data_IF_654455272440
#
_entry.id   IF_654455272440
#
_cell.length_a   1.000
_cell.length_b   1.000
_cell.length_c   1.000
_cell.angle_alpha   90.00
_cell.angle_beta   90.00
_cell.angle_gamma   90.00
#
_symmetry.space_group_name_H-M   'P 1'
#
loop_
_entity.id
_entity.type
_entity.pdbx_description
1 polymer ?
#
# COMPACT_ATOMS: atom_id res chain seq x y z
N UNK A 1 -39.94 -2.85 4.18
CA UNK A 1 -37.93 -2.06 3.96
C UNK A 1 -37.50 -2.96 3.73
N UNK A 2 -37.01 -3.63 3.34
CA UNK A 2 -36.00 -4.56 4.03
C UNK A 2 -35.07 -4.30 4.43
N UNK A 3 -34.48 -4.31 6.01
CA UNK A 3 -33.70 -3.64 6.37
C UNK A 3 -32.16 -4.42 6.70
N UNK A 4 -31.90 -4.76 5.46
CA UNK A 4 -30.77 -6.15 5.51
C UNK A 4 -29.64 -5.27 5.06
N UNK A 5 -28.33 -4.80 5.62
CA UNK A 5 -27.25 -4.28 5.15
C UNK A 5 -27.03 -4.60 3.92
N UNK A 6 -26.41 -3.53 3.45
CA UNK A 6 -25.79 -3.46 1.52
C UNK A 6 -24.59 -3.87 1.84
N UNK A 7 -23.74 -4.62 1.01
CA UNK A 7 -22.33 -4.74 0.86
C UNK A 7 -22.02 -4.90 -0.41
N UNK A 8 -20.92 -3.72 -1.10
CA UNK A 8 -20.07 -3.75 -2.12
C UNK A 8 -19.01 -4.52 -1.84
N UNK A 9 -18.54 -5.60 -2.46
CA UNK A 9 -17.85 -6.44 -2.45
C UNK A 9 -16.42 -6.27 -3.67
N UNK A 10 -15.09 -5.41 -2.91
CA UNK A 10 -14.34 -5.23 -4.16
C UNK A 10 -13.61 -6.52 -4.31
N UNK A 11 -14.07 -7.06 -5.77
CA UNK A 11 -13.69 -8.68 -6.14
C UNK A 11 -12.52 -8.06 -7.23
N UNK A 12 -11.47 -8.52 -6.81
CA UNK A 12 -10.09 -8.60 -7.49
C UNK A 12 -9.62 -9.75 -8.50
N UNK A 13 -10.65 -10.70 -8.26
CA UNK A 13 -10.44 -12.05 -8.73
C UNK A 13 -9.31 -12.82 -8.13
N UNK A 14 -8.50 -12.68 -7.00
CA UNK A 14 -7.92 -13.02 -6.36
C UNK A 14 -8.76 -13.88 -5.13
N UNK A 15 -7.99 -14.95 -4.70
CA UNK A 15 -8.80 -16.27 -3.48
C UNK A 15 -9.43 -15.13 -2.06
N UNK A 16 -8.18 -13.93 -1.57
CA UNK A 16 -9.08 -13.45 -0.59
C UNK A 16 -10.30 -12.44 -0.56
N UNK A 17 -10.66 -11.65 -1.90
CA UNK A 17 -12.13 -10.91 -2.03
C UNK A 17 -12.55 -12.17 -2.04
N UNK A 18 -12.50 -13.54 -3.39
CA UNK A 18 -13.39 -14.42 -3.27
C UNK A 18 -14.43 -14.79 -2.09
N UNK A 19 -13.35 -15.50 -0.95
CA UNK A 19 -13.92 -16.10 0.43
C UNK A 19 -14.17 -14.67 1.30
N UNK A 20 -13.95 -13.47 1.05
CA UNK A 20 -14.30 -12.45 1.60
C UNK A 20 -16.32 -12.06 1.26
N UNK A 21 -16.30 -12.05 -0.21
CA UNK A 21 -17.84 -12.25 -0.75
C UNK A 21 -18.88 -13.34 -0.04
N UNK A 22 -17.93 -14.65 -0.18
CA UNK A 22 -18.54 -16.04 0.35
C UNK A 22 -19.23 -15.65 1.69
N UNK A 23 -18.28 -15.04 2.63
CA UNK A 23 -18.39 -14.65 4.16
C UNK A 23 -19.68 -13.99 4.53
N UNK A 24 -19.48 -12.69 3.86
CA UNK A 24 -20.73 -11.48 3.81
C UNK A 24 -21.93 -12.26 3.33
N UNK A 25 -22.08 -12.70 2.31
CA UNK A 25 -23.49 -13.46 1.91
C UNK A 25 -23.92 -14.55 2.48
N UNK A 26 -22.96 -15.17 3.51
CA UNK A 26 -23.23 -16.49 4.70
C UNK A 26 -23.49 -15.25 5.76
N UNK A 27 -22.86 -14.22 5.99
CA UNK A 27 -23.24 -13.33 7.41
C UNK A 27 -24.88 -12.68 6.92
N UNK A 28 -25.59 -12.71 5.99
CA UNK A 28 -26.80 -12.07 5.37
C UNK A 28 -26.79 -10.80 4.97
N UNK A 29 -25.61 -10.81 4.64
CA UNK A 29 -25.67 -8.96 3.96
C UNK A 29 -26.36 -9.43 2.45
N UNK A 30 -26.83 -7.82 2.15
CA UNK A 30 -27.03 -7.78 0.48
C UNK A 30 -25.75 -7.39 -0.51
N UNK A 31 -25.60 -8.54 -0.91
CA UNK A 31 -24.47 -8.38 -1.43
C UNK A 31 -24.09 -7.99 -2.81
N UNK A 32 -23.30 -7.19 -3.32
CA UNK A 32 -23.25 -6.92 -4.47
C UNK A 32 -21.32 -6.91 -4.86
N UNK A 33 -20.99 -8.01 -6.31
CA UNK A 33 -19.56 -7.64 -6.80
C UNK A 33 -18.95 -6.22 -7.25
N UNK A 34 -17.83 -5.78 -7.34
CA UNK A 34 -17.50 -4.97 -8.39
C UNK A 34 -15.89 -5.00 -8.49
N UNK A 35 -15.28 -5.32 -9.91
CA UNK A 35 -14.25 -5.28 -10.12
C UNK A 35 -13.95 -3.54 -10.65
N UNK A 36 -13.07 -3.33 -10.23
CA UNK A 36 -12.06 -1.68 -10.60
C UNK A 36 -11.23 -1.91 -11.94
N UNK A 37 -11.68 -1.37 -12.85
CA UNK A 37 -10.90 -1.53 -14.48
C UNK A 37 -9.79 -0.10 -13.84
N UNK A 38 -8.52 -0.63 -13.43
CA UNK A 38 -7.62 0.61 -13.13
C UNK A 38 -6.31 1.20 -14.34
N UNK A 39 -6.22 0.18 -15.26
CA UNK A 39 -5.09 0.45 -16.22
C UNK A 39 -6.00 -0.53 -17.70
N UNK A 40 -5.26 -0.49 -18.82
CA UNK A 40 -5.48 -0.80 -19.95
C UNK A 40 -4.03 -1.94 -20.28
N UNK A 41 -4.02 -2.51 -20.61
CA UNK A 41 -2.26 -3.61 -20.93
C UNK A 41 -1.52 -2.61 -22.04
N UNK A 42 -2.38 -1.94 -22.76
CA UNK A 42 -2.01 -1.36 -23.43
C UNK A 42 -1.22 0.01 -23.16
N UNK A 43 -1.44 0.75 -22.59
CA UNK A 43 -1.08 1.63 -21.45
C UNK A 43 0.48 1.26 -20.65
N UNK A 44 0.66 -0.03 -20.46
CA UNK A 44 1.73 -0.17 -19.63
C UNK A 44 2.80 -1.21 -20.41
N UNK A 45 2.51 -1.06 -21.94
CA UNK A 45 3.46 -1.24 -23.24
C UNK A 45 3.48 -2.93 -22.85
N UNK A 46 2.99 -3.81 -22.71
CA UNK A 46 3.05 -5.30 -22.35
C UNK A 46 1.94 -6.09 -22.54
N UNK A 47 2.19 -6.59 -23.41
CA UNK A 47 1.26 -7.99 -24.03
C UNK A 47 1.76 -9.39 -23.21
N UNK A 48 0.74 -9.84 -22.00
CA UNK A 48 1.43 -11.18 -21.70
C UNK A 48 1.30 -11.24 -20.18
N UNK A 49 1.21 -10.42 -19.76
CA UNK A 49 1.77 -10.58 -18.05
C UNK A 49 0.11 -11.14 -17.46
N UNK A 50 -0.17 -11.20 -16.34
CA UNK A 50 -1.43 -11.98 -15.39
C UNK A 50 -0.80 -10.09 -14.60
N UNK A 51 -1.80 -9.41 -14.79
CA UNK A 51 -1.66 -7.89 -13.76
C UNK A 51 -3.25 -8.64 -13.37
N UNK A 52 -3.28 -7.83 -11.81
CA UNK A 52 -4.78 -7.69 -10.88
C UNK A 52 -5.36 -6.88 -11.43
N UNK A 53 -6.07 -6.53 -12.75
CA UNK A 53 -6.90 -6.60 -13.21
C UNK A 53 -6.50 -6.76 -14.93
N UNK A 54 -6.38 -7.78 -15.04
CA UNK A 54 -6.72 -8.90 -16.44
C UNK A 54 -7.99 -9.31 -16.68
N UNK A 55 -8.26 -9.77 -17.69
CA UNK A 55 -9.11 -10.31 -18.47
C UNK A 55 -9.44 -11.06 -17.91
N UNK A 56 -8.42 -12.23 -17.42
CA UNK A 56 -8.74 -13.35 -16.89
C UNK A 56 -9.23 -13.23 -15.11
N UNK A 57 -8.74 -12.14 -14.65
CA UNK A 57 -8.78 -11.34 -13.31
C UNK A 57 -10.64 -11.44 -12.71
N UNK A 58 -10.84 -10.39 -14.45
CA UNK A 58 -12.82 -10.09 -14.26
C UNK A 58 -13.02 -10.83 -14.74
N UNK A 59 -12.86 -12.16 -15.46
CA UNK A 59 -13.65 -13.32 -15.73
C UNK A 59 -13.56 -14.23 -14.26
N UNK A 60 -12.27 -14.45 -13.64
CA UNK A 60 -12.78 -15.11 -12.50
C UNK A 60 -13.32 -14.68 -10.84
N UNK A 61 -13.41 -13.32 -11.22
CA UNK A 61 -14.37 -12.61 -10.40
C UNK A 61 -15.93 -12.68 -10.77
N UNK A 62 -16.21 -12.24 -12.29
CA UNK A 62 -17.27 -12.56 -12.64
C UNK A 62 -18.20 -14.15 -12.33
N UNK A 63 -17.27 -15.41 -12.61
CA UNK A 63 -17.27 -16.42 -12.52
C UNK A 63 -17.92 -16.35 -10.29
N UNK A 64 -17.09 -16.29 -9.82
CA UNK A 64 -17.63 -16.22 -8.37
C UNK A 64 -18.46 -15.47 -7.79
N UNK A 65 -18.66 -14.60 -8.80
CA UNK A 65 -19.85 -13.82 -8.64
C UNK A 65 -21.41 -14.07 -9.03
N UNK A 66 -21.54 -15.18 -9.90
CA UNK A 66 -22.26 -15.93 -10.88
C UNK A 66 -22.88 -16.99 -9.44
N UNK A 67 -21.66 -18.14 -9.33
CA UNK A 67 -21.65 -18.90 -8.27
C UNK A 67 -22.40 -18.33 -7.09
N UNK A 68 -21.95 -17.36 -6.51
CA UNK A 68 -22.61 -16.99 -5.43
C UNK A 68 -24.15 -16.14 -5.42
N UNK A 69 -24.60 -16.23 -6.63
CA UNK A 69 -25.58 -15.54 -6.60
C UNK A 69 -25.84 -13.95 -6.27
N UNK A 70 -24.81 -13.21 -6.66
CA UNK A 70 -25.07 -11.47 -6.35
C UNK A 70 -24.70 -10.95 -8.05
N UNK A 71 -24.87 -9.67 -8.07
CA UNK A 71 -25.15 -9.04 -8.87
C UNK A 71 -23.41 -8.51 -9.21
N UNK A 72 -22.89 -8.21 -9.94
CA UNK A 72 -21.96 -8.19 -10.65
C UNK A 72 -21.40 -7.22 -11.97
N UNK A 73 -20.59 -6.08 -11.27
CA UNK A 73 -19.85 -5.04 -12.12
C UNK A 73 -18.67 -4.54 -12.28
N UNK A 74 -18.09 -3.96 -13.45
CA UNK A 74 -16.64 -3.74 -13.53
C UNK A 74 -16.96 -2.22 -14.02
N UNK A 75 -16.33 -1.51 -13.27
CA UNK A 75 -16.35 -0.34 -13.07
C UNK A 75 -15.02 0.50 -13.15
N UNK A 76 -15.25 1.18 -14.64
CA UNK A 76 -14.07 1.99 -14.85
C UNK A 76 -13.41 3.08 -13.97
N UNK A 77 -12.10 3.11 -13.87
CA UNK A 77 -11.58 4.39 -12.93
C UNK A 77 -9.86 4.74 -13.63
N UNK A 78 -9.78 4.08 -14.39
CA UNK A 78 -8.47 4.23 -15.74
C UNK A 78 -8.06 5.81 -15.31
N UNK A 79 -8.39 6.72 -15.54
CA UNK A 79 -8.24 8.21 -15.21
C UNK A 79 -8.03 8.54 -13.65
N UNK A 80 -8.54 8.22 -13.15
CA UNK A 80 -8.28 8.65 -11.57
C UNK A 80 -7.07 7.89 -11.07
N UNK A 81 -7.08 6.25 -11.55
CA UNK A 81 -5.73 5.96 -10.99
C UNK A 81 -4.61 6.11 -11.86
N UNK A 82 -4.50 7.02 -13.39
CA UNK A 82 -3.59 7.40 -13.60
C UNK A 82 -3.00 8.83 -13.20
N UNK A 83 -3.91 9.31 -12.67
CA UNK A 83 -3.70 10.80 -11.95
C UNK A 83 -3.10 10.51 -10.36
N UNK A 84 -3.94 9.71 -9.47
CA UNK A 84 -3.99 9.86 -8.52
C UNK A 84 -2.60 8.82 -8.18
N UNK A 85 -2.65 7.89 -8.74
CA UNK A 85 -2.22 6.81 -7.97
C UNK A 85 -0.46 6.66 -9.10
N UNK A 86 -0.63 6.49 -10.93
CA UNK A 86 0.69 6.26 -11.20
C UNK A 86 1.13 7.71 -11.12
N UNK A 87 0.80 8.48 -11.50
CA UNK A 87 0.68 10.34 -11.77
C UNK A 87 2.09 10.29 -10.35
N UNK A 88 1.45 10.24 -9.44
CA UNK A 88 2.36 10.60 -7.70
C UNK A 88 3.26 9.57 -7.73
N UNK A 89 3.32 8.61 -8.14
CA UNK A 89 4.68 7.14 -8.23
C UNK A 89 5.60 7.78 -8.86
N UNK A 90 5.24 8.55 -9.89
CA UNK A 90 6.33 8.82 -11.03
C UNK A 90 6.67 10.18 -10.55
N UNK A 91 6.19 11.03 -10.08
CA UNK A 91 6.68 12.40 -9.29
C UNK A 91 7.21 11.68 -7.68
N UNK A 92 7.18 11.03 -7.56
CA UNK A 92 7.98 10.61 -6.18
C UNK A 92 9.44 10.30 -6.45
N UNK A 93 9.25 9.18 -7.49
CA UNK A 93 10.84 8.98 -8.00
C UNK A 93 11.39 9.98 -8.37
N UNK A 94 10.94 10.69 -9.46
CA UNK A 94 11.13 12.15 -9.84
C UNK A 94 11.71 12.90 -8.82
N UNK A 95 11.41 12.88 -7.45
CA UNK A 95 11.41 13.76 -6.60
C UNK A 95 12.70 12.89 -5.90
N UNK A 96 13.12 11.85 -6.04
CA UNK A 96 14.47 11.16 -5.28
C UNK A 96 13.83 10.37 -4.18
N UNK A 97 12.71 10.19 -4.19
CA UNK A 97 11.55 9.14 -2.62
C UNK A 97 11.67 7.88 -3.22
N UNK A 98 10.94 7.46 -2.64
CA UNK A 98 10.37 5.74 -2.88
C UNK A 98 9.23 5.68 -2.76
N UNK A 99 8.35 5.64 -3.74
CA UNK A 99 6.39 5.64 -2.90
C UNK A 99 6.14 4.41 -2.67
N UNK A 100 5.10 4.31 -2.10
CA UNK A 100 4.29 3.18 -1.62
C UNK A 100 2.98 3.10 -2.34
N UNK A 101 2.80 2.93 -3.79
CA UNK A 101 1.42 3.05 -4.51
C UNK A 101 0.07 2.13 -4.16
N UNK A 102 0.65 1.17 -3.52
CA UNK A 102 -0.87 0.67 -3.01
C UNK A 102 -1.47 1.54 -1.31
N UNK A 103 -0.75 2.71 -0.78
CA UNK A 103 -1.46 3.59 -0.09
C UNK A 103 -2.32 4.00 -0.55
N UNK A 104 -1.50 4.75 -1.87
CA UNK A 104 -2.40 5.79 -2.87
C UNK A 104 -3.65 5.08 -3.43
N UNK A 105 -3.26 3.85 -3.76
CA UNK A 105 -4.40 3.11 -4.23
C UNK A 105 -5.63 2.76 -3.20
N UNK A 106 -5.28 2.66 -1.71
CA UNK A 106 -5.90 2.45 -0.63
C UNK A 106 -7.03 3.40 -0.53
N UNK A 107 -6.20 4.57 -0.29
CA UNK A 107 -7.11 5.77 0.13
C UNK A 107 -8.14 6.92 -1.19
N UNK A 108 -7.28 6.59 -2.16
CA UNK A 108 -8.33 7.07 -3.42
C UNK A 108 -9.17 6.79 -3.92
N UNK A 109 -8.86 5.16 -4.34
CA UNK A 109 -9.59 4.16 -5.44
C UNK A 109 -10.07 3.33 -4.56
N UNK A 110 -9.77 2.36 -3.51
CA UNK A 110 -10.43 1.17 -2.78
C UNK A 110 -11.25 1.63 -1.99
N UNK A 111 -11.29 2.35 -0.94
CA UNK A 111 -11.95 3.18 0.34
C UNK A 111 -12.36 4.84 0.10
N UNK A 112 -12.41 5.24 -1.49
CA UNK A 112 -12.86 6.59 -1.73
C UNK A 112 -13.74 6.27 -3.22
N UNK A 113 -13.47 5.85 -4.00
CA UNK A 113 -13.93 5.98 -5.18
C UNK A 113 -14.86 4.70 -5.09
N UNK A 114 -14.54 3.01 -4.45
CA UNK A 114 -15.93 2.17 -3.98
C UNK A 114 -16.96 2.87 -2.74
N UNK A 115 -16.45 3.76 -2.08
CA UNK A 115 -17.34 4.36 -0.90
C UNK A 115 -18.45 4.72 -1.69
N UNK A 116 -17.84 5.53 -2.41
CA UNK A 116 -18.82 6.54 -3.51
C UNK A 116 -19.68 5.66 -4.54
N UNK A 117 -19.37 4.55 -5.08
CA UNK A 117 -19.99 3.58 -5.82
C UNK A 117 -21.14 3.03 -4.66
N UNK A 118 -20.79 2.32 -3.91
CA UNK A 118 -21.51 1.80 -2.96
C UNK A 118 -22.84 2.55 -2.49
N UNK A 119 -22.43 3.94 -1.74
CA UNK A 119 -23.63 5.02 -1.71
C UNK A 119 -24.66 4.88 -2.82
N UNK A 120 -24.35 5.00 -4.19
CA UNK A 120 -24.83 5.38 -5.68
C UNK A 120 -25.70 3.69 -5.52
N UNK A 121 -25.06 2.63 -4.90
CA UNK A 121 -26.22 1.50 -5.31
C UNK A 121 -27.40 1.36 -4.18
N UNK A 122 -27.46 2.58 -3.17
CA UNK A 122 -27.94 2.01 -1.65
C UNK A 122 -27.21 0.79 -0.84
N UNK A 123 -25.91 0.69 -0.86
CA UNK A 123 -24.75 0.02 0.22
C UNK A 123 -24.42 0.53 0.93
N UNK A 124 -24.37 0.27 2.27
CA UNK A 124 -23.90 0.51 3.36
C UNK A 124 -22.32 0.14 3.77
N UNK A 125 -21.53 -0.60 3.19
CA UNK A 125 -20.38 -0.89 3.42
C UNK A 125 -19.24 -1.00 1.92
N UNK A 126 -18.07 -1.07 2.33
CA UNK A 126 -17.68 -1.57 1.05
C UNK A 126 -16.52 -2.65 1.55
N UNK A 127 -16.67 -3.61 1.36
CA UNK A 127 -15.74 -5.10 1.59
C UNK A 127 -14.55 -5.56 0.62
N UNK A 128 -13.48 -5.76 1.37
CA UNK A 128 -12.24 -6.01 0.89
C UNK A 128 -11.71 -7.56 1.48
N UNK A 129 -10.87 -7.82 1.12
CA UNK A 129 -10.02 -9.43 1.10
C UNK A 129 -8.69 -8.98 1.87
N UNK A 130 -8.76 -7.35 2.48
CA UNK A 130 -7.67 -7.53 3.32
C UNK A 130 -7.69 -7.75 4.89
N UNK A 131 -6.64 -8.49 5.07
CA UNK A 131 -6.03 -8.71 6.48
C UNK A 131 -5.95 -7.44 7.52
N UNK A 132 -6.58 -7.23 8.15
CA UNK A 132 -7.08 -6.33 8.55
C UNK A 132 -8.54 -6.12 9.87
N UNK A 133 -8.45 -5.42 10.94
CA UNK A 133 -10.16 -5.74 11.72
C UNK A 133 -10.48 -4.06 11.85
N UNK A 134 -11.78 -4.07 11.97
CA UNK A 134 -11.79 -2.52 12.64
C UNK A 134 -12.79 -2.97 13.51
N UNK A 135 -12.97 -2.54 14.64
CA UNK A 135 -13.39 -2.07 15.69
C UNK A 135 -13.93 -0.36 16.29
N UNK A 136 -14.95 -0.56 17.02
CA UNK A 136 -15.57 0.78 17.19
C UNK A 136 -15.11 0.78 18.61
N UNK A 137 -13.94 2.17 19.23
CA UNK A 137 -14.18 1.89 20.29
C UNK A 137 -15.09 2.88 21.35
N UNK A 138 -15.95 2.01 22.03
CA UNK A 138 -17.01 2.23 23.44
C UNK A 138 -17.30 3.26 24.06
N UNK A 139 -15.44 3.63 24.25
CA UNK A 139 -15.36 5.02 25.20
C UNK A 139 -15.53 6.33 24.47
N UNK A 140 -14.68 6.44 23.17
CA UNK A 140 -14.22 7.77 22.25
C UNK A 140 -15.09 7.60 21.26
N UNK A 141 -15.91 6.54 20.94
CA UNK A 141 -16.77 6.33 19.78
C UNK A 141 -15.99 6.39 18.45
N UNK A 142 -14.69 6.52 18.56
CA UNK A 142 -13.96 6.30 17.28
C UNK A 142 -13.80 5.01 16.56
N UNK A 143 -14.15 4.82 15.32
CA UNK A 143 -13.24 3.51 14.45
C UNK A 143 -11.80 3.72 14.46
N UNK A 144 -11.58 2.21 15.54
CA UNK A 144 -10.26 1.93 15.19
C UNK A 144 -9.81 0.89 14.21
N UNK A 145 -8.34 1.09 13.48
CA UNK A 145 -7.84 -0.13 12.55
C UNK A 145 -7.21 -0.31 13.81
N UNK A 146 -7.34 -2.36 13.42
CA UNK A 146 -6.38 -2.95 13.87
C UNK A 146 -5.35 -3.82 13.01
N UNK A 147 -4.30 -4.44 13.90
CA UNK A 147 -4.20 -5.17 12.65
C UNK A 147 -4.59 -6.64 12.97
N UNK A 148 -4.53 -7.68 11.88
CA UNK A 148 -4.54 -8.56 11.79
C UNK A 148 -4.52 -9.77 12.95
N UNK A 149 -5.33 -10.52 13.25
CA UNK A 149 -4.91 -11.11 14.24
C UNK A 149 -3.44 -12.62 14.17
N UNK A 150 -3.68 -12.84 12.55
CA UNK A 150 -2.78 -13.62 12.25
C UNK A 150 -1.53 -12.32 11.19
N UNK A 151 -0.59 -12.11 12.63
CA UNK A 151 0.27 -10.32 11.69
C UNK A 151 1.52 -11.51 11.26
N UNK A 152 1.47 -12.35 10.16
CA UNK A 152 2.54 -12.94 9.11
C UNK A 152 1.48 -12.43 7.94
N UNK A 153 0.73 -11.92 7.87
CA UNK A 153 0.03 -11.20 6.72
C UNK A 153 -0.58 -9.91 6.49
N UNK A 154 -0.54 -9.48 7.99
CA UNK A 154 -1.12 -8.10 8.47
C UNK A 154 -0.89 -6.68 7.12
N UNK A 155 -1.66 -6.25 7.15
CA UNK A 155 -2.12 -5.34 6.21
C UNK A 155 -2.37 -3.92 6.93
N UNK A 156 -2.15 -3.62 7.82
CA UNK A 156 -2.84 -2.54 8.55
C UNK A 156 -2.11 -1.33 8.59
N UNK A 157 -0.88 -1.13 8.14
CA UNK A 157 0.59 -0.63 7.39
C UNK A 157 -0.26 0.36 5.97
N UNK A 158 -0.71 -0.62 5.26
CA UNK A 158 -1.26 0.47 3.95
C UNK A 158 -2.36 1.09 4.42
N UNK A 159 -3.29 0.51 5.27
CA UNK A 159 -4.73 1.03 5.34
C UNK A 159 -4.77 2.41 6.74
N UNK A 160 -3.73 2.73 6.82
CA UNK A 160 -3.56 3.44 7.62
C UNK A 160 -4.23 4.97 7.49
N UNK A 161 -4.18 5.02 6.11
CA UNK A 161 -4.99 6.45 5.47
C UNK A 161 -6.40 6.11 5.17
N UNK A 162 -7.07 5.24 5.86
CA UNK A 162 -8.61 5.34 6.34
C UNK A 162 -9.02 6.67 7.58
N UNK A 163 -10.26 7.30 6.42
CA UNK A 163 -10.87 8.44 7.54
C UNK A 163 -11.59 7.48 8.29
N UNK A 164 -12.12 8.39 9.22
CA UNK A 164 -13.43 7.46 10.64
C UNK A 164 -14.41 7.46 9.55
N UNK A 165 -14.92 7.91 8.39
CA UNK A 165 -16.27 7.62 7.54
C UNK A 165 -15.80 6.12 7.11
N UNK A 166 -14.70 6.09 6.42
CA UNK A 166 -13.83 5.03 5.61
C UNK A 166 -14.30 3.62 6.36
N UNK A 167 -13.54 4.52 7.60
CA UNK A 167 -13.64 2.86 8.77
C UNK A 167 -14.73 2.61 9.02
N UNK A 168 -15.96 3.72 9.41
CA UNK A 168 -17.17 2.82 9.63
C UNK A 168 -18.14 1.98 8.68
N UNK A 169 -17.54 2.44 7.28
CA UNK A 169 -18.59 1.77 6.37
C UNK A 169 -17.50 1.06 5.57
N UNK A 170 -16.66 0.40 6.14
CA UNK A 170 -15.59 -0.91 5.78
C UNK A 170 -15.86 -1.99 6.39
N UNK A 171 -15.64 -3.34 5.60
CA UNK A 171 -15.64 -4.44 6.58
C UNK A 171 -14.31 -5.53 5.89
N UNK A 172 -13.17 -5.79 7.05
CA UNK A 172 -12.41 -7.29 6.78
C UNK A 172 -12.42 -8.68 7.32
N UNK A 173 -13.72 -9.58 6.41
CA UNK A 173 -13.95 -10.39 7.18
C UNK A 173 -12.55 -11.35 7.28
N UNK A 174 -11.77 -10.66 6.69
CA UNK A 174 -10.51 -12.02 6.88
C UNK A 174 -9.58 -11.55 7.85
N UNK A 175 -9.71 -10.39 8.59
CA UNK A 175 -9.23 -10.07 9.32
C UNK A 175 -8.76 -10.89 10.79
N UNK A 176 -9.08 -12.12 11.18
CA UNK A 176 -9.39 -12.84 12.04
C UNK A 176 -9.05 -14.64 11.69
N UNK A 177 -8.38 -14.39 10.57
CA UNK A 177 -8.77 -15.72 9.39
C UNK A 177 -7.24 -15.88 9.19
N UNK A 178 -6.55 -16.86 9.35
CA UNK A 178 -5.24 -17.56 8.72
C UNK A 178 -5.41 -17.43 7.44
N UNK A 179 -4.36 -17.36 6.45
CA UNK A 179 -4.15 -18.03 4.67
C UNK A 179 -4.35 -19.49 4.32
N UNK A 180 -4.44 -20.39 5.25
CA UNK A 180 -4.39 -21.70 5.07
C UNK A 180 -5.43 -22.06 5.26
N UNK A 181 -6.05 -21.68 6.29
CA UNK A 181 -8.23 -21.29 6.79
C UNK A 181 -8.41 -20.72 5.45
N UNK A 182 -8.40 -19.78 4.76
CA UNK A 182 -8.93 -18.89 3.60
C UNK A 182 -9.05 -20.24 2.52
N UNK A 183 -7.86 -20.93 1.49
CA UNK A 183 -7.58 -21.40 0.89
C UNK A 183 -8.63 -22.81 1.15
N UNK A 184 -8.89 -22.82 2.47
CA UNK A 184 -9.56 -24.60 2.76
C UNK A 184 -11.24 -24.25 1.70
N UNK A 185 -11.58 -23.23 2.74
CA UNK A 185 -12.90 -22.47 2.05
C UNK A 185 -12.75 -21.91 0.79
N UNK A 186 -11.91 -21.82 -0.07
CA UNK A 186 -12.55 -21.48 -1.49
C UNK A 186 -12.16 -22.82 -2.12
N UNK A 187 -11.27 -23.63 -1.72
CA UNK A 187 -11.21 -24.89 -2.09
C UNK A 187 -12.77 -25.68 -1.65
N UNK A 188 -13.37 -26.22 -0.25
CA UNK A 188 -14.21 -26.60 0.12
C UNK A 188 -15.92 -26.04 -1.03
N UNK A 189 -15.55 -24.77 -1.23
CA UNK A 189 -16.46 -23.91 -2.34
C UNK A 189 -16.16 -24.03 -3.73
N UNK A 190 -15.39 -24.84 -3.98
CA UNK A 190 -14.95 -25.35 -5.69
C UNK A 190 -14.51 -23.97 -6.42
N UNK A 191 -14.20 -22.52 -5.64
CA UNK A 191 -14.06 -21.38 -6.41
C UNK A 191 -12.65 -21.75 -7.51
N UNK A 192 -13.23 -21.36 -9.02
CA UNK A 192 -11.91 -21.13 -10.09
C UNK A 192 -10.45 -20.42 -9.80
N UNK A 193 -10.33 -19.53 -8.53
CA UNK A 193 -9.38 -19.33 -7.88
C UNK A 193 -8.76 -19.58 -6.54
N UNK A 194 -9.24 -20.52 -6.43
CA UNK A 194 -9.22 -21.07 -5.03
C UNK A 194 -7.35 -21.57 -5.10
N UNK A 195 -6.85 -21.85 -5.80
CA UNK A 195 -5.53 -22.09 -5.69
C UNK A 195 -4.47 -21.39 -6.56
N UNK A 196 -4.89 -20.08 -6.82
CA UNK A 196 -4.30 -18.96 -7.20
C UNK A 196 -3.43 -18.28 -6.34
N UNK A 197 -2.87 -18.11 -6.72
CA UNK A 197 -0.98 -17.49 -6.17
C UNK A 197 -1.48 -15.99 -5.97
N UNK A 198 -0.99 -15.48 -4.17
CA UNK A 198 -1.34 -13.97 -3.98
C UNK A 198 -0.54 -13.32 -4.84
N UNK A 199 -1.06 -11.93 -5.50
CA UNK A 199 -0.14 -10.90 -5.83
C UNK A 199 1.35 -10.16 -4.98
N UNK A 200 2.27 -10.37 -5.26
CA UNK A 200 3.06 -9.67 -4.47
C UNK A 200 4.17 -8.55 -4.93
N UNK A 201 3.58 -7.99 -6.62
CA UNK A 201 4.35 -6.92 -6.79
C UNK A 201 3.08 -5.56 -6.70
N UNK A 202 4.04 -4.78 -7.69
CA UNK A 202 3.23 -3.59 -8.21
C UNK A 202 2.20 -3.84 -9.29
N UNK A 203 0.77 -3.53 -8.89
CA UNK A 203 0.03 -4.30 -10.10
C UNK A 203 0.33 -4.08 -11.43
N UNK A 204 0.34 -2.45 -11.83
CA UNK A 204 0.78 -1.82 -12.54
C UNK A 204 2.30 -1.73 -13.19
N UNK A 205 3.25 -2.63 -12.66
CA UNK A 205 4.86 -2.79 -12.46
C UNK A 205 4.69 -4.36 -12.23
N UNK A 206 4.18 -5.55 -13.55
CA UNK A 206 4.16 -6.70 -12.65
C UNK A 206 5.55 -7.46 -13.40
N UNK A 207 6.41 -7.28 -13.88
CA UNK A 207 8.12 -7.09 -13.74
C UNK A 207 9.16 -6.73 -12.92
N UNK A 208 8.33 -6.01 -12.15
CA UNK A 208 9.30 -5.17 -11.24
C UNK A 208 10.16 -4.18 -11.98
N UNK A 209 10.43 -3.82 -13.16
CA UNK A 209 11.18 -2.85 -13.82
C UNK A 209 10.51 -1.45 -14.31
N UNK A 210 10.25 -0.84 -12.60
CA UNK A 210 9.51 0.71 -12.63
C UNK A 210 10.42 1.37 -13.46
N UNK A 211 11.72 1.41 -13.77
CA UNK A 211 12.02 2.62 -14.24
C UNK A 211 11.58 2.41 -15.48
N UNK A 212 11.83 1.62 -16.54
CA UNK A 212 11.22 1.36 -17.87
C UNK A 212 10.10 1.26 -18.17
N UNK A 213 8.95 1.52 -17.09
CA UNK A 213 7.64 1.39 -17.02
C UNK A 213 7.29 3.03 -16.98
N UNK A 214 8.09 3.87 -16.41
CA UNK A 214 8.58 4.78 -16.30
C UNK A 214 8.83 5.67 -17.72
N UNK A 215 9.38 5.16 -18.05
CA UNK A 215 10.78 5.81 -19.75
C UNK A 215 9.13 5.16 -20.54
N UNK A 216 8.46 4.09 -20.61
CA UNK A 216 7.76 4.20 -21.51
C UNK A 216 6.28 5.00 -21.34
N UNK A 217 6.09 4.95 -20.12
CA UNK A 217 5.08 6.03 -19.62
C UNK A 217 5.01 7.03 -19.82
N UNK A 218 6.05 7.82 -19.89
CA UNK A 218 6.19 9.20 -19.75
C UNK A 218 6.82 9.77 -21.16
N UNK A 219 7.68 8.72 -21.77
CA UNK A 219 8.16 8.84 -22.83
C UNK A 219 9.53 9.73 -22.54
N UNK A 220 10.00 9.76 -21.51
CA UNK A 220 11.08 10.55 -20.89
C UNK A 220 12.54 9.41 -20.77
N UNK A 221 13.57 10.16 -20.89
CA UNK A 221 15.42 9.36 -20.81
C UNK A 221 15.39 9.70 -19.38
N UNK A 222 16.33 8.78 -18.98
CA UNK A 222 16.74 8.97 -17.18
C UNK A 222 18.19 8.80 -17.74
N UNK A 223 19.06 9.80 -18.01
CA UNK A 223 20.24 9.77 -18.07
C UNK A 223 21.23 9.25 -17.11
N UNK A 224 22.28 8.81 -17.35
CA UNK A 224 23.45 8.66 -16.64
C UNK A 224 24.32 9.48 -16.21
N UNK A 225 25.02 9.35 -14.77
CA UNK A 225 24.92 10.17 -14.17
C UNK A 225 26.18 9.80 -12.89
N UNK A 226 26.90 9.99 -11.77
CA UNK A 226 27.90 9.82 -10.71
C UNK A 226 27.52 9.32 -9.83
N UNK A 227 28.26 7.67 -9.35
CA UNK A 227 28.31 7.87 -8.46
C UNK A 227 29.64 8.48 -7.17
N UNK A 228 28.96 9.40 -5.96
CA UNK A 228 29.90 9.80 -5.50
C UNK A 228 30.34 9.15 -4.11
N UNK A 229 31.34 8.94 -3.32
CA UNK A 229 31.07 8.64 -1.89
C UNK A 229 31.39 9.73 -1.23
N UNK A 230 30.79 9.37 0.31
CA UNK A 230 30.39 10.63 1.30
C UNK A 230 31.50 11.77 1.29
N UNK A 231 32.46 11.60 0.69
CA UNK A 231 33.34 12.99 0.90
C UNK A 231 33.04 13.85 -0.69
N UNK A 232 32.21 13.29 -1.47
CA UNK A 232 31.60 14.02 -2.60
C UNK A 232 32.92 13.53 -4.30
N UNK A 233 33.35 13.05 -3.65
CA UNK A 233 34.52 12.24 -4.83
C UNK A 233 33.88 11.29 -5.72
N UNK A 234 33.75 11.51 -7.16
CA UNK A 234 33.44 9.98 -8.39
C UNK A 234 33.81 8.64 -7.71
N UNK A 235 33.57 8.42 -7.94
CA UNK A 235 33.62 6.20 -7.53
C UNK A 235 33.05 5.63 -8.85
N UNK A 236 32.18 5.85 -9.91
CA UNK A 236 31.92 5.58 -11.00
C UNK A 236 30.67 6.10 -11.55
N UNK A 237 29.82 5.52 -12.27
CA UNK A 237 28.67 5.91 -12.79
C UNK A 237 27.38 4.75 -13.01
N UNK A 238 26.50 5.73 -12.62
CA UNK A 238 25.26 4.95 -12.56
C UNK A 238 23.94 5.38 -13.60
N UNK A 239 23.43 4.72 -14.18
CA UNK A 239 22.35 4.87 -15.29
C UNK A 239 20.83 5.53 -15.05
N UNK A 240 21.22 6.67 -14.28
CA UNK A 240 19.79 7.50 -13.63
C UNK A 240 19.33 7.79 -12.63
N UNK A 241 19.29 8.28 -11.68
CA UNK A 241 19.55 8.02 -9.77
C UNK A 241 18.27 7.87 -9.63
N UNK A 242 17.26 7.98 -10.31
CA UNK A 242 16.16 7.03 -10.51
C UNK A 242 15.51 5.71 -9.71
N UNK A 243 16.84 5.25 -11.08
CA UNK A 243 17.00 4.03 -10.45
C UNK A 243 17.63 3.22 -8.84
N UNK A 244 17.49 3.82 -8.05
CA UNK A 244 18.06 4.04 -6.86
C UNK A 244 17.65 4.10 -5.69
N UNK A 245 17.32 3.23 -4.39
CA UNK A 245 16.64 3.13 -3.75
C UNK A 245 17.60 3.20 -2.52
N UNK A 246 17.55 4.36 -1.35
CA UNK A 246 18.20 3.97 -0.09
C UNK A 246 18.87 3.04 0.56
N UNK A 247 19.50 2.48 0.49
CA UNK A 247 19.70 1.26 1.48
C UNK A 247 20.07 -0.04 0.37
N UNK A 248 20.49 0.52 -1.09
CA UNK A 248 20.21 -0.45 -1.72
C UNK A 248 21.50 -0.95 -1.84
N UNK A 249 21.87 -1.94 -1.82
CA UNK A 249 23.58 -2.70 -2.05
C UNK A 249 23.79 -3.16 -3.14
N UNK A 250 22.83 -4.58 -3.70
CA UNK A 250 22.73 -4.96 -4.99
C UNK A 250 22.87 -4.29 -6.43
N UNK A 251 23.57 -4.33 -7.68
CA UNK A 251 23.00 -3.64 -8.39
C UNK A 251 23.95 -2.32 -8.77
N UNK A 252 24.88 -1.83 -8.31
CA UNK A 252 25.24 -0.63 -8.06
C UNK A 252 26.89 -0.99 -9.46
N UNK A 253 26.90 -1.90 -9.90
CA UNK A 253 27.96 -2.11 -10.62
C UNK A 253 29.21 -1.22 -10.38
N UNK A 254 29.69 -1.19 -8.85
CA UNK A 254 30.88 -0.60 -8.39
C UNK A 254 31.80 -1.79 -7.81
N UNK A 255 32.95 -1.94 -7.78
CA UNK A 255 33.91 -2.46 -7.09
C UNK A 255 35.01 -2.12 -6.49
N UNK A 256 34.48 -1.49 -4.83
CA UNK A 256 35.49 -0.77 -3.96
C UNK A 256 36.17 -1.37 -3.18
N UNK A 257 35.99 -2.36 -3.26
CA UNK A 257 37.05 -3.52 -2.28
C UNK A 257 36.00 -4.04 -1.05
N UNK A 258 35.07 -3.12 -0.47
CA UNK A 258 33.96 -3.42 0.78
C UNK A 258 33.23 -2.61 -0.10
N UNK A 259 31.85 -3.54 1.10
CA UNK A 259 30.51 -3.37 0.37
C UNK A 259 29.84 -1.89 0.59
N UNK A 260 29.04 -1.66 -0.01
CA UNK A 260 28.83 -0.05 -0.07
C UNK A 260 27.38 -0.11 -0.70
N UNK A 261 26.33 1.09 -0.22
CA UNK A 261 25.30 0.84 -0.30
C UNK A 261 24.43 2.52 -0.65
N UNK A 262 23.31 2.92 -0.89
CA UNK A 262 23.00 4.31 -1.50
C UNK A 262 22.38 4.96 -0.26
N UNK A 263 23.72 5.61 0.21
CA UNK A 263 23.12 7.06 1.29
C UNK A 263 22.36 8.01 1.18
N UNK A 264 22.26 8.67 0.03
CA UNK A 264 21.42 9.49 -0.96
C UNK A 264 21.45 9.20 -2.03
N UNK A 265 20.28 10.64 -2.39
CA UNK A 265 20.60 10.66 -4.15
C UNK A 265 20.02 12.55 -4.09
N UNK A 266 20.95 13.05 -4.98
CA UNK A 266 20.52 14.28 -5.84
C UNK A 266 19.76 14.19 -7.26
N UNK A 267 18.81 14.70 -7.32
CA UNK A 267 18.27 14.70 -8.34
C UNK A 267 18.29 15.79 -8.95
N UNK A 268 18.31 16.79 -8.65
CA UNK A 268 19.09 18.31 -9.21
C UNK A 268 20.50 17.87 -10.12
N UNK A 269 21.28 17.03 -9.75
CA UNK A 269 22.50 16.84 -10.09
C UNK A 269 22.60 15.47 -10.69
N UNK A 270 21.94 14.92 -10.62
CA UNK A 270 21.76 13.41 -11.14
C UNK A 270 22.91 12.69 -10.75
N UNK A 271 23.16 12.97 -9.07
CA UNK A 271 23.47 11.62 -8.55
C UNK A 271 23.70 11.07 -7.44
N UNK A 272 24.06 9.74 -6.92
CA UNK A 272 24.01 9.16 -6.29
C UNK A 272 24.82 8.54 -5.27
N UNK A 273 24.97 9.17 -3.69
CA UNK A 273 26.25 8.93 -2.71
C UNK A 273 26.07 7.75 -2.37
N UNK A 274 27.11 6.83 -2.38
CA UNK A 274 27.54 5.65 -1.93
C UNK A 274 28.13 5.26 -0.47
N UNK A 275 28.05 4.60 0.68
CA UNK A 275 29.07 4.64 1.61
C UNK A 275 28.53 3.42 2.47
N UNK A 276 29.74 3.57 3.64
CA UNK A 276 29.51 2.27 4.45
C UNK A 276 28.18 1.87 5.31
N UNK A 277 27.33 0.24 5.46
CA UNK A 277 25.88 0.68 6.09
C UNK A 277 26.07 1.50 7.28
N UNK A 278 27.01 2.03 8.11
CA UNK A 278 27.15 2.75 8.84
C UNK A 278 26.62 4.11 8.51
N UNK A 279 26.16 4.62 7.62
CA UNK A 279 25.57 5.97 6.97
C UNK A 279 24.15 5.66 6.85
N UNK A 280 23.34 4.65 7.17
CA UNK A 280 22.10 4.36 6.59
C UNK A 280 21.49 4.88 8.00
N UNK A 281 22.10 4.67 9.61
CA UNK A 281 21.21 4.70 10.62
C UNK A 281 21.07 6.26 10.86
N UNK A 282 19.71 6.24 11.55
CA UNK A 282 19.33 7.32 11.91
C UNK A 282 18.17 7.29 13.00
N UNK A 283 18.10 7.76 14.10
CA UNK A 283 16.88 7.95 15.12
C UNK A 283 15.94 8.67 14.54
N UNK A 284 15.74 9.48 14.26
CA UNK A 284 14.94 10.62 13.78
C UNK A 284 14.58 10.74 12.03
N UNK A 285 13.08 11.12 11.95
CA UNK A 285 12.50 11.16 10.95
C UNK A 285 11.46 12.05 11.06
N UNK A 286 11.13 13.00 9.59
CA UNK A 286 10.17 13.34 10.15
C UNK A 286 8.67 13.46 8.84
N UNK A 287 7.39 13.28 8.95
CA UNK A 287 6.61 13.16 8.45
C UNK A 287 5.54 13.60 8.12
N UNK A 288 4.61 13.83 6.89
CA UNK A 288 3.57 15.10 6.79
C UNK A 288 2.46 14.45 6.14
N UNK A 289 1.61 14.82 6.20
CA UNK A 289 0.34 14.62 5.33
C UNK A 289 -0.41 13.38 6.55
N UNK A 290 -0.35 13.13 7.66
CA UNK A 290 -0.62 12.60 9.19
C UNK A 290 -2.19 12.34 8.97
N UNK A 291 -2.75 10.75 8.91
CA UNK A 291 -3.71 10.30 9.15
C UNK A 291 -3.62 10.04 10.64
N UNK A 292 -4.58 10.63 11.81
CA UNK A 292 -5.05 10.01 12.91
C UNK A 292 -6.30 9.05 12.68
N UNK A 293 -6.31 8.20 13.39
CA UNK A 293 -7.11 7.09 13.89
C UNK A 293 -7.90 7.43 14.78
N UNK A 294 -6.89 6.48 15.85
CA UNK A 294 -7.46 6.51 17.28
C UNK A 294 -7.42 7.30 18.11
N UNK A 295 -6.45 8.71 17.68
CA UNK A 295 -6.97 9.68 18.33
C UNK A 295 -7.19 10.91 17.21
N UNK A 296 -7.69 12.09 17.74
CA UNK A 296 -8.51 12.65 17.07
C UNK A 296 -7.18 14.08 16.23
N UNK A 297 -5.81 14.12 17.25
CA UNK A 297 -4.78 14.88 16.35
C UNK A 297 -3.61 14.74 17.92
N UNK A 298 -2.67 14.86 17.45
CA UNK A 298 -1.06 14.81 18.45
C UNK A 298 -1.44 16.26 18.50
N UNK A 299 -1.83 16.30 20.07
CA UNK A 299 -1.07 18.05 20.58
C UNK A 299 0.18 17.59 21.60
N UNK A 300 0.69 16.63 22.15
CA UNK A 300 1.66 16.94 23.00
C UNK A 300 2.51 15.36 23.09
N UNK A 301 3.62 15.04 23.06
CA UNK A 301 4.87 13.90 23.11
C UNK A 301 3.62 12.88 23.34
N UNK A 302 3.81 11.77 22.06
CA UNK A 302 3.19 10.12 22.77
C UNK A 302 4.13 9.17 22.43
N UNK A 303 4.08 8.62 23.34
CA UNK A 303 4.96 6.84 23.16
C UNK A 303 4.64 6.00 22.49
N UNK A 304 5.32 5.38 21.31
CA UNK A 304 4.39 4.46 20.27
C UNK A 304 5.37 3.55 20.17
N UNK A 305 4.76 2.53 19.04
CA UNK A 305 5.78 1.68 18.11
C UNK A 305 5.49 2.27 16.63
N UNK A 306 6.74 2.15 15.74
CA UNK A 306 6.58 2.75 14.66
C UNK A 306 7.36 1.72 14.03
N UNK A 307 6.79 1.74 12.43
CA UNK A 307 7.26 1.51 11.65
C UNK A 307 7.33 2.16 10.04
N UNK A 308 8.71 2.55 9.80
CA UNK A 308 8.74 3.12 8.72
C UNK A 308 9.40 2.55 7.05
N UNK A 309 8.61 1.00 7.11
CA UNK A 309 8.45 0.41 5.84
C UNK A 309 8.11 -0.94 6.42
N UNK A 310 7.23 -1.36 5.35
CA UNK A 310 6.20 -2.36 5.05
C UNK A 310 6.54 -3.50 5.71
N UNK A 311 7.65 -4.38 5.63
CA UNK A 311 8.06 -5.57 5.96
C UNK A 311 8.94 -5.44 7.70
N UNK A 312 9.29 -4.34 8.18
CA UNK A 312 9.83 -4.04 9.34
C UNK A 312 9.34 -4.31 10.36
N UNK A 313 9.35 -4.89 11.18
CA UNK A 313 9.14 -4.98 12.49
C UNK A 313 9.06 -3.55 13.88
N UNK A 314 7.88 -3.73 14.33
CA UNK A 314 7.52 -2.03 14.91
C UNK A 314 8.85 -1.92 15.73
N UNK A 315 8.79 -0.91 15.97
CA UNK A 315 10.55 -0.08 17.04
C UNK A 315 9.48 1.09 17.67
N UNK A 316 9.99 0.99 19.50
CA UNK A 316 9.53 1.64 19.94
C UNK A 316 10.03 3.46 19.85
N UNK A 317 9.22 4.04 19.68
CA UNK A 317 9.90 5.58 19.41
C UNK A 317 8.41 6.60 20.26
N UNK A 318 9.12 7.69 20.15
CA UNK A 318 8.25 8.83 20.56
C UNK A 318 7.83 10.28 19.51
N UNK A 319 6.80 10.34 19.48
CA UNK A 319 6.18 10.93 18.40
C UNK A 319 6.40 12.41 19.27
N UNK A 320 6.03 13.67 18.30
CA UNK A 320 6.43 14.86 18.95
C UNK A 320 5.33 15.78 17.70
N UNK A 321 4.43 16.85 18.06
CA UNK A 321 3.77 17.51 16.96
C UNK A 321 4.96 18.72 16.72
N UNK A 322 5.25 18.80 15.31
CA UNK A 322 5.75 20.17 14.77
C UNK A 322 4.54 21.03 13.99
N UNK A 323 5.20 22.68 13.77
CA UNK A 323 4.02 23.09 13.00
C UNK A 323 3.83 22.71 11.97
N UNK A 324 2.18 23.54 11.88
CA UNK A 324 2.31 23.08 10.20
C UNK A 324 1.57 21.78 9.59
N UNK A 325 1.55 20.66 10.93
CA UNK A 325 0.74 19.52 10.88
C UNK A 325 1.89 18.97 10.81
N UNK A 326 3.10 18.76 10.49
CA UNK A 326 4.11 17.69 10.70
C UNK A 326 4.35 16.81 12.25
N UNK A 327 5.10 15.81 12.07
CA UNK A 327 5.05 15.20 12.88
C UNK A 327 6.79 14.72 13.08
N UNK A 328 7.25 14.99 13.91
CA UNK A 328 9.06 14.30 14.42
C UNK A 328 8.48 12.71 14.99
N UNK A 329 9.10 11.82 14.39
CA UNK A 329 9.00 10.80 14.98
C UNK A 329 10.74 10.16 15.72
N UNK A 330 10.85 10.11 16.46
CA UNK A 330 12.32 9.82 17.14
C UNK A 330 12.18 8.58 17.81
N UNK A 331 13.08 7.25 17.09
CA UNK A 331 12.99 6.28 17.95
C UNK A 331 14.13 5.77 19.16
N UNK A 332 14.00 4.77 20.25
CA UNK A 332 14.95 4.21 20.82
C UNK A 332 16.26 4.01 20.34
N UNK A 333 16.12 3.27 19.40
CA UNK A 333 17.29 2.29 18.57
C UNK A 333 17.56 3.28 17.14
N UNK A 334 18.69 3.70 16.24
CA UNK A 334 18.51 3.62 14.89
C UNK A 334 18.23 3.30 14.32
N UNK A 335 17.25 3.53 13.15
CA UNK A 335 16.41 2.61 11.98
C UNK A 335 17.99 2.50 10.88
N UNK A 336 17.47 1.47 10.00
CA UNK A 336 18.17 1.52 8.79
C UNK A 336 17.29 1.61 7.63
N UNK A 337 18.13 3.39 6.99
CA UNK A 337 17.84 3.71 5.75
C UNK A 337 16.58 3.97 5.64
N UNK A 338 15.50 4.75 6.35
CA UNK A 338 14.54 5.39 6.27
C UNK A 338 14.58 6.12 4.88
N UNK A 339 13.40 6.23 4.61
CA UNK A 339 13.86 6.84 2.94
C UNK A 339 12.33 7.77 2.87
N UNK A 340 12.42 8.52 1.49
CA UNK A 340 11.60 9.45 1.52
C UNK A 340 11.00 9.16 0.89
N UNK A 341 9.17 9.57 1.11
CA UNK A 341 8.31 9.01 0.34
C UNK A 341 7.44 7.77 0.35
N UNK A 342 8.13 6.98 1.33
CA UNK A 342 7.38 6.30 2.37
C UNK A 342 6.79 5.95 3.52
N UNK A 343 5.96 5.39 4.06
CA UNK A 343 4.63 5.46 5.08
C UNK A 343 5.90 5.17 6.01
N UNK A 344 5.36 6.41 7.85
CA UNK A 344 5.78 5.72 9.29
C UNK A 344 4.00 5.61 9.70
N UNK A 345 4.37 4.41 9.84
CA UNK A 345 2.80 4.46 10.59
C UNK A 345 3.34 3.47 12.39
N UNK A 346 2.34 4.32 12.66
CA UNK A 346 2.28 4.35 14.34
C UNK A 346 1.23 3.53 15.02
N UNK A 347 1.72 3.09 16.12
CA UNK A 347 0.75 1.46 16.67
C UNK A 347 0.86 2.09 18.31
N UNK A 348 -0.02 1.16 18.46
CA UNK A 348 -0.36 1.20 20.10
C UNK A 348 -0.69 -0.19 20.36
N UNK A 349 0.03 -1.09 20.91
CA UNK A 349 -0.51 -2.49 20.91
C UNK A 349 -0.55 -3.44 19.70
N UNK A 350 -2.17 -3.62 18.81
CA UNK A 350 -2.34 -3.85 17.94
C UNK A 350 -2.92 -2.67 17.25
N UNK A 351 -3.06 -1.51 18.20
CA UNK A 351 -3.90 -0.31 17.13
C UNK A 351 -3.26 0.64 16.42
N UNK A 352 -3.74 0.31 15.41
CA UNK A 352 -2.75 2.00 14.87
C UNK A 352 -3.21 3.42 14.87
N UNK A 353 -2.42 3.80 15.51
CA UNK A 353 -2.76 5.35 16.21
C UNK A 353 -2.82 6.31 15.11
N UNK A 354 -1.91 6.10 13.78
CA UNK A 354 -2.32 7.14 12.35
C UNK A 354 -0.90 6.63 11.74
N UNK A 355 -0.69 7.27 10.63
CA UNK A 355 0.45 7.43 10.35
C UNK A 355 0.67 8.62 9.14
N UNK A 356 1.73 8.88 8.68
CA UNK A 356 2.71 9.97 7.61
C UNK A 356 3.46 9.46 6.56
N UNK A 357 3.49 10.37 5.63
CA UNK A 357 4.51 10.59 4.36
C UNK A 357 6.00 10.97 5.06
N UNK A 358 6.97 10.14 4.98
CA UNK A 358 8.43 10.59 5.42
C UNK A 358 8.64 11.38 4.29
N UNK A 359 8.99 12.68 4.56
CA UNK A 359 9.97 13.87 4.11
C UNK A 359 11.15 13.88 3.58
#
# INVERSE_FOLDING_TARGET
>A
MDNTPGALIAMSGGVDSTVAAYLMKQAGYRCMGATMRLYQNEDLGQSGFHTCCSAKDVEDAAEVAFQLDIPFEVVNYTEEFREKVIGKFIATYEAGGTPNPCIDCNRTMKFDKMLDFARGHGLDYVVTGHYARIEQDPETGRWLLKKALYTDKDQSYVLYVLTQDQLAHTKFPLGSMDKPSIRKIAEAQGFCNARKHDSQDICFVPDGDYVGFMERYTGKYYPDGDFLDVNGKVVGRHHGAVRYTCGQRKGLGLALGAPVYVCGKDMEHNTVTVGPESELFTTTLVAGDFNWISIPELTEPMRVKAKARYRQTEQPATVYPLDSGLVKVVFDEPQRAITRGQAVVLYDGDVVVGGGTIL
#
